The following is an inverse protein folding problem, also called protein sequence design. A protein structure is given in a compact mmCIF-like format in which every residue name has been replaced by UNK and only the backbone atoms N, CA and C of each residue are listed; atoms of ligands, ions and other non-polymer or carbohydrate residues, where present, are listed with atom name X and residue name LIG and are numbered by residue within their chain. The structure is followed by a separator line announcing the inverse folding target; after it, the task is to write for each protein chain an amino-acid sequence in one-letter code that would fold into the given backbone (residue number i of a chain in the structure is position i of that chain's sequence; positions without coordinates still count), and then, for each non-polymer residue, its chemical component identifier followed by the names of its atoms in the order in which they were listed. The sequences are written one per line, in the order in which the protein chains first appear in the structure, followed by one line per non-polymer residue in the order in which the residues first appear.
data_IF_235624252419
#
_entry.id   IF_235624252419
#
_cell.length_a   1.000
_cell.length_b   1.000
_cell.length_c   1.000
_cell.angle_alpha   90.00
_cell.angle_beta   90.00
_cell.angle_gamma   90.00
#
_symmetry.space_group_name_H-M   'P 1'
#
loop_
_entity.id
_entity.type
_entity.pdbx_description
1 polymer ?
#
# COMPACT_ATOMS: atom_id res chain seq x y z
N UNK A 1 7.37 -25.03 28.56
CA UNK A 1 6.81 -24.10 28.74
C UNK A 1 6.98 -23.06 27.12
N UNK A 2 6.85 -22.86 26.18
CA UNK A 2 6.70 -22.43 25.12
C UNK A 2 6.75 -21.43 25.09
N UNK A 3 7.66 -20.36 24.67
CA UNK A 3 7.64 -18.97 24.36
C UNK A 3 7.91 -18.76 22.91
N UNK A 4 6.15 -18.44 22.59
CA UNK A 4 6.05 -18.05 20.76
C UNK A 4 6.84 -17.03 20.33
N UNK A 5 7.28 -17.82 19.30
CA UNK A 5 8.34 -16.79 17.99
C UNK A 5 7.09 -15.71 17.52
N UNK A 6 7.42 -14.81 17.80
CA UNK A 6 6.87 -13.21 17.02
C UNK A 6 7.19 -13.17 15.89
N UNK A 7 6.54 -14.37 14.83
CA UNK A 7 6.72 -13.83 13.28
C UNK A 7 6.41 -12.56 13.07
N UNK A 8 7.82 -11.94 12.73
CA UNK A 8 7.28 -10.05 12.13
C UNK A 8 7.87 -10.73 11.02
N UNK A 9 7.11 -10.08 9.93
CA UNK A 9 7.05 -10.27 8.61
C UNK A 9 7.92 -8.70 8.33
N UNK A 10 9.14 -8.84 8.51
CA UNK A 10 9.88 -7.68 7.97
C UNK A 10 9.87 -7.83 5.86
N UNK A 11 9.01 -7.05 5.81
CA UNK A 11 8.98 -6.93 3.79
C UNK A 11 10.33 -6.16 3.52
N UNK A 12 11.55 -6.49 3.65
CA UNK A 12 12.39 -5.77 2.90
C UNK A 12 12.38 -5.90 1.67
N UNK A 13 12.14 -4.67 0.82
CA UNK A 13 12.33 -4.54 -0.68
C UNK A 13 14.07 -4.03 -0.15
N UNK A 14 14.95 -5.29 -0.61
CA UNK A 14 16.01 -5.29 -1.29
C UNK A 14 16.27 -4.47 -2.96
N UNK A 15 16.15 -3.69 -3.38
CA UNK A 15 16.48 -3.39 -4.62
C UNK A 15 17.93 -3.49 -4.99
N UNK A 16 18.24 -4.71 -5.09
CA UNK A 16 19.56 -5.33 -5.21
C UNK A 16 19.53 -5.94 -7.37
N UNK A 17 20.21 -4.51 -8.15
CA UNK A 17 20.33 -5.34 -9.52
C UNK A 17 21.48 -6.55 -9.66
N UNK A 18 20.65 -7.81 -10.19
CA UNK A 18 21.77 -8.50 -10.82
C UNK A 18 21.27 -10.05 -11.12
N UNK A 19 21.18 -10.17 -12.40
CA UNK A 19 20.88 -11.84 -13.04
C UNK A 19 21.06 -12.52 -12.13
N UNK A 20 19.48 -13.47 -12.89
CA UNK A 20 19.80 -15.31 -12.93
C UNK A 20 18.82 -15.68 -11.40
N UNK A 21 17.90 -15.91 -11.86
CA UNK A 21 16.91 -17.57 -10.93
C UNK A 21 15.98 -16.57 -10.18
N UNK A 22 15.09 -16.96 -10.67
CA UNK A 22 13.44 -16.97 -9.76
C UNK A 22 13.67 -15.59 -8.96
N UNK A 23 13.37 -14.02 -9.64
CA UNK A 23 13.23 -12.93 -8.75
C UNK A 23 11.97 -12.93 -7.77
N UNK A 24 12.56 -13.10 -6.62
CA UNK A 24 11.40 -12.21 -5.73
C UNK A 24 10.14 -11.26 -6.55
N UNK A 25 9.24 -11.72 -7.35
CA UNK A 25 8.97 -10.68 -8.48
C UNK A 25 6.98 -9.64 -7.45
N UNK A 26 7.48 -8.66 -7.51
CA UNK A 26 6.20 -8.26 -6.73
C UNK A 26 5.53 -7.31 -8.22
N UNK A 27 4.33 -7.84 -8.24
CA UNK A 27 3.03 -8.01 -8.93
C UNK A 27 2.09 -7.16 -8.67
N UNK A 28 1.17 -5.62 -8.85
CA UNK A 28 0.58 -5.18 -8.29
C UNK A 28 -1.29 -5.59 -9.64
N UNK A 29 -1.91 -6.15 -8.73
CA UNK A 29 -3.01 -6.52 -9.78
C UNK A 29 -4.34 -5.10 -9.71
N UNK A 30 -4.51 -5.06 -8.49
CA UNK A 30 -5.90 -4.24 -8.48
C UNK A 30 -5.29 -3.20 -7.09
N UNK A 31 -6.35 -2.18 -7.48
CA UNK A 31 -6.52 -0.89 -6.00
C UNK A 31 -7.24 -0.57 -5.78
N UNK A 32 -8.22 -0.44 -4.47
CA UNK A 32 -9.38 0.28 -4.24
C UNK A 32 -8.84 1.11 -3.78
N UNK A 33 -9.64 2.74 -4.20
CA UNK A 33 -10.02 3.59 -2.92
C UNK A 33 -11.16 3.67 -2.69
N UNK A 34 -11.71 4.25 -1.27
CA UNK A 34 -12.62 4.75 -0.56
C UNK A 34 -12.66 5.73 0.33
N UNK A 35 -12.90 7.30 -0.29
CA UNK A 35 -12.79 7.93 0.85
C UNK A 35 -11.53 8.43 1.42
N UNK A 36 -10.49 8.07 0.36
CA UNK A 36 -9.03 8.42 1.27
C UNK A 36 -8.62 9.75 -0.20
N UNK A 37 -8.39 10.93 0.83
CA UNK A 37 -7.74 12.01 -0.41
C UNK A 37 -9.04 12.47 -1.25
N UNK A 38 -9.76 12.43 -1.19
CA UNK A 38 -10.35 12.49 -2.04
C UNK A 38 -10.99 11.25 -3.43
N UNK A 39 -10.47 10.33 -3.28
CA UNK A 39 -9.97 9.46 -4.13
C UNK A 39 -11.12 8.44 -4.09
N UNK A 40 -12.25 7.74 -4.81
CA UNK A 40 -12.98 6.84 -5.15
C UNK A 40 -12.63 6.27 -6.36
N UNK A 41 -12.93 4.43 -6.41
CA UNK A 41 -12.68 4.08 -7.54
C UNK A 41 -11.63 3.05 -7.00
N UNK A 42 -11.71 2.13 -8.47
CA UNK A 42 -10.26 1.27 -8.43
C UNK A 42 -9.65 1.52 -9.66
N UNK A 43 -8.44 0.71 -9.89
CA UNK A 43 -7.56 0.84 -10.78
C UNK A 43 -6.78 -0.26 -11.12
N UNK A 44 -7.32 -1.18 -12.24
CA UNK A 44 -6.46 -2.69 -12.42
C UNK A 44 -5.21 -2.37 -12.79
N UNK A 45 -4.28 -2.84 -12.65
CA UNK A 45 -2.83 -3.15 -13.02
C UNK A 45 -2.34 -4.72 -14.03
N UNK A 46 -2.72 -4.65 -15.92
CA UNK A 46 -2.64 -5.24 -16.49
C UNK A 46 -1.42 -5.97 -16.40
N UNK A 47 -0.91 -7.31 -16.96
CA UNK A 47 0.47 -7.69 -16.74
C UNK A 47 0.87 -7.54 -17.95
N UNK A 48 2.22 -7.37 -17.49
CA UNK A 48 3.16 -7.06 -18.77
C UNK A 48 3.07 -5.88 -19.75
N UNK A 49 2.21 -4.77 -19.19
CA UNK A 49 1.79 -3.48 -19.56
C UNK A 49 2.20 -2.40 -18.85
N UNK A 50 3.15 -1.62 -19.37
CA UNK A 50 2.91 -0.01 -18.22
C UNK A 50 2.05 0.65 -18.41
N UNK A 51 1.28 1.09 -17.20
CA UNK A 51 0.48 2.06 -16.66
C UNK A 51 0.92 3.44 -16.78
N UNK A 52 0.04 4.10 -17.09
CA UNK A 52 0.07 5.82 -17.39
C UNK A 52 -0.96 6.21 -16.53
N UNK A 53 -0.63 7.57 -15.46
CA UNK A 53 -1.93 7.71 -15.05
C UNK A 53 -1.60 9.32 -15.10
N UNK A 54 -2.30 9.91 -16.12
CA UNK A 54 -2.41 11.12 -16.50
C UNK A 54 -4.28 11.90 -16.16
N UNK A 55 -4.13 13.44 -16.41
CA UNK A 55 -4.94 14.22 -15.82
C UNK A 55 -4.25 15.76 -15.72
N UNK A 56 -5.27 16.74 -15.61
CA UNK A 56 -4.97 18.02 -14.71
C UNK A 56 -3.97 17.80 -13.63
N UNK A 57 -3.38 19.02 -13.38
CA UNK A 57 -2.95 19.65 -12.22
C UNK A 57 -3.98 19.45 -11.29
N UNK A 58 -3.49 18.98 -10.11
CA UNK A 58 -4.15 18.67 -8.67
C UNK A 58 -5.69 17.88 -8.87
N UNK A 59 -5.55 16.94 -10.07
CA UNK A 59 -6.24 16.51 -10.74
C UNK A 59 -6.29 14.89 -9.50
N UNK A 60 -5.52 14.96 -8.04
CA UNK A 60 -5.49 13.74 -7.24
C UNK A 60 -3.96 12.87 -8.02
N UNK A 61 -3.46 12.91 -8.54
CA UNK A 61 -2.73 12.07 -9.55
C UNK A 61 -1.44 11.54 -8.15
N UNK A 62 -1.10 12.42 -7.48
CA UNK A 62 0.23 12.27 -6.18
C UNK A 62 -0.82 11.22 -5.62
N UNK A 63 -2.26 11.99 -5.19
CA UNK A 63 -2.50 11.26 -4.23
C UNK A 63 -2.80 9.86 -4.45
N UNK A 64 -2.94 9.20 -5.56
CA UNK A 64 -2.89 8.09 -5.92
C UNK A 64 -1.59 7.30 -5.88
N UNK A 65 -0.59 7.90 -5.92
CA UNK A 65 0.90 7.73 -5.58
C UNK A 65 0.94 7.28 -4.06
N UNK A 66 0.66 8.27 -3.55
CA UNK A 66 0.43 8.75 -2.22
C UNK A 66 0.01 7.78 -1.29
N UNK A 67 -1.55 6.98 -2.10
CA UNK A 67 -2.12 6.13 -0.90
C UNK A 67 -1.61 4.96 -1.32
N UNK A 68 -0.83 4.43 -2.34
CA UNK A 68 -0.45 3.23 -2.83
C UNK A 68 0.81 3.30 -2.34
N UNK A 69 1.56 3.86 -1.82
CA UNK A 69 3.01 4.12 -1.11
C UNK A 69 2.36 3.72 0.89
N UNK A 70 1.56 4.47 0.66
CA UNK A 70 0.73 4.52 2.26
C UNK A 70 0.15 3.17 2.05
N UNK A 71 -0.18 2.63 1.64
CA UNK A 71 -0.80 1.05 1.94
C UNK A 71 0.53 0.06 1.89
N UNK A 72 1.45 0.21 1.35
CA UNK A 72 2.21 -0.96 1.61
C UNK A 72 3.46 -0.70 2.96
N UNK A 73 2.88 0.37 3.87
CA UNK A 73 3.59 0.85 5.05
C UNK A 73 3.35 0.29 6.27
N UNK A 74 3.78 -0.50 6.53
CA UNK A 74 3.77 -1.81 7.92
C UNK A 74 3.59 -0.70 8.94
N UNK A 75 4.14 0.43 9.22
CA UNK A 75 3.78 1.36 10.19
C UNK A 75 4.22 2.77 9.70
N UNK A 76 3.73 3.69 9.82
CA UNK A 76 3.64 5.43 10.01
C UNK A 76 4.52 5.13 11.03
N UNK A 77 5.62 5.39 10.72
CA UNK A 77 7.01 6.20 11.59
C UNK A 77 6.52 7.47 11.67
N UNK A 78 6.42 7.69 12.85
CA UNK A 78 6.18 9.06 13.27
C UNK A 78 6.88 9.96 12.73
N UNK A 79 7.11 10.98 11.83
CA UNK A 79 8.20 12.13 11.58
C UNK A 79 8.65 12.38 12.77
N UNK A 80 10.30 12.01 12.65
CA UNK A 80 10.90 13.01 13.33
C UNK A 80 11.05 14.11 12.62
N UNK A 81 10.52 15.42 13.32
CA UNK A 81 10.26 16.54 13.09
C UNK A 81 11.86 16.79 11.76
N UNK A 82 11.45 17.05 10.52
CA UNK A 82 12.03 17.65 9.80
C UNK A 82 11.54 18.92 8.91
N UNK A 83 11.81 20.15 9.22
CA UNK A 83 11.70 20.97 9.02
C UNK A 83 11.80 21.31 7.01
N UNK A 84 10.83 20.81 6.61
CA UNK A 84 10.91 20.96 4.95
C UNK A 84 9.81 20.50 4.38
N UNK A 85 9.22 20.88 3.32
CA UNK A 85 8.45 20.06 1.98
C UNK A 85 9.53 19.19 1.60
N UNK A 86 9.12 18.01 2.10
CA UNK A 86 9.87 16.92 1.55
C UNK A 86 9.55 15.64 0.96
N UNK A 87 9.73 15.83 -0.89
CA UNK A 87 9.38 14.66 -1.57
C UNK A 87 9.82 13.21 -1.00
N UNK A 88 10.11 13.07 -0.26
CA UNK A 88 10.49 11.84 0.60
C UNK A 88 9.22 11.79 1.73
N UNK A 89 8.57 12.72 2.41
CA UNK A 89 7.85 12.96 3.70
C UNK A 89 7.26 12.15 3.57
N UNK A 90 6.96 10.60 4.14
CA UNK A 90 5.70 10.41 4.33
C UNK A 90 4.47 10.81 4.71
N UNK A 91 3.32 10.84 3.44
CA UNK A 91 1.85 11.48 4.30
C UNK A 91 1.59 10.62 5.49
N UNK A 92 1.41 11.55 6.68
CA UNK A 92 0.87 11.03 7.53
C UNK A 92 -0.56 10.28 7.86
N UNK A 93 -0.87 10.17 8.52
CA UNK A 93 -2.24 9.49 8.80
C UNK A 93 -3.26 10.39 9.09
N UNK A 94 -3.10 11.68 9.34
CA UNK A 94 -4.07 12.73 9.27
C UNK A 94 -4.19 13.41 7.97
N UNK A 95 -3.25 13.22 7.13
CA UNK A 95 -3.13 13.50 5.59
C UNK A 95 -3.93 12.96 4.84
N UNK A 96 -3.77 11.50 5.56
CA UNK A 96 -4.54 10.21 4.62
C UNK A 96 -5.84 10.12 5.09
N UNK A 97 -6.36 10.48 6.20
CA UNK A 97 -7.35 11.01 6.85
C UNK A 97 -8.09 11.24 6.13
N UNK A 98 -9.80 10.91 6.10
CA UNK A 98 -10.92 12.05 5.32
C UNK A 98 -11.58 12.75 6.08
N UNK A 99 -11.93 14.08 5.79
CA UNK A 99 -12.27 14.96 7.32
C UNK A 99 -13.80 14.36 7.75
N UNK A 100 -14.57 13.58 7.12
CA UNK A 100 -15.54 12.63 8.05
C UNK A 100 -15.58 11.04 7.58
N UNK A 101 -15.73 10.02 7.93
CA UNK A 101 -15.79 8.93 8.15
C UNK A 101 -14.43 7.84 8.29
N UNK A 102 -14.33 6.97 7.56
CA UNK A 102 -13.43 6.52 7.23
C UNK A 102 -12.95 6.49 6.17
N UNK A 103 -11.86 6.13 5.85
CA UNK A 103 -10.98 6.15 4.09
C UNK A 103 -10.41 4.47 5.00
N UNK A 104 -10.27 3.75 2.95
CA UNK A 104 -10.36 2.69 3.06
C UNK A 104 -9.02 2.46 1.61
N UNK A 105 -8.24 1.99 1.97
CA UNK A 105 -7.40 1.50 0.67
C UNK A 105 -7.66 -0.05 0.63
N UNK A 106 -7.66 -0.63 -0.10
CA UNK A 106 -7.29 -2.29 -0.77
C UNK A 106 -6.59 -2.78 -1.43
N UNK A 107 -5.17 -3.53 -1.57
CA UNK A 107 -4.64 -3.52 -2.62
C UNK A 107 -3.99 -5.04 -2.61
N UNK A 108 -4.37 -5.61 -3.95
CA UNK A 108 -4.37 -7.26 -4.39
C UNK A 108 -3.24 -7.19 -5.27
N UNK A 109 -1.82 -7.24 -4.49
CA UNK A 109 -0.86 -7.79 -5.44
C UNK A 109 -0.21 -9.43 -5.03
N UNK A 110 0.52 -9.88 -6.41
CA UNK A 110 1.23 -11.20 -6.58
C UNK A 110 2.52 -10.57 -5.87
N UNK A 111 3.33 -11.50 -5.06
CA UNK A 111 4.85 -11.58 -4.83
C UNK A 111 5.24 -13.15 -4.11
N UNK A 112 6.08 -13.36 -5.35
CA UNK A 112 6.70 -14.69 -5.65
C UNK A 112 5.41 -16.22 -5.66
N UNK A 113 5.07 -15.84 -6.40
CA UNK A 113 3.78 -16.09 -7.03
C UNK A 113 2.33 -16.51 -5.82
N UNK A 114 2.38 -16.04 -4.97
CA UNK A 114 1.54 -16.27 -3.64
C UNK A 114 0.92 -14.40 -4.13
N UNK A 115 -0.95 -14.90 -4.04
CA UNK A 115 -1.67 -13.82 -3.67
C UNK A 115 -1.86 -13.20 -2.56
N UNK A 116 -1.79 -11.81 -2.36
CA UNK A 116 -1.96 -10.80 -0.82
C UNK A 116 -2.87 -10.26 -1.53
N UNK A 117 -3.35 -9.54 -0.01
CA UNK A 117 -4.44 -8.26 -0.17
C UNK A 117 -3.72 -7.80 0.99
N UNK A 118 -4.05 -6.36 0.82
CA UNK A 118 -3.76 -5.25 1.76
C UNK A 118 -5.01 -4.64 2.12
N UNK A 119 -5.58 -4.51 3.27
CA UNK A 119 -6.45 -3.90 3.63
C UNK A 119 -6.52 -2.68 4.76
N UNK A 120 -6.14 -1.23 4.19
CA UNK A 120 -5.82 -0.27 5.12
C UNK A 120 -7.15 0.77 5.28
N UNK A 121 -7.53 0.91 6.74
CA UNK A 121 -8.74 1.65 7.49
C UNK A 121 -8.04 2.76 8.06
N UNK A 122 -8.49 3.92 7.32
CA UNK A 122 -7.65 4.97 8.42
C UNK A 122 -9.07 6.10 8.52
N UNK A 123 -9.22 6.32 10.04
CA UNK A 123 -9.65 7.43 10.39
C UNK A 123 -8.71 8.56 11.15
N UNK A 124 -9.05 9.92 11.74
CA UNK A 124 -8.71 10.74 12.20
C UNK A 124 -8.31 10.21 13.23
N UNK A 125 -8.18 9.22 14.21
CA UNK A 125 -7.63 8.44 15.45
C UNK A 125 -7.05 7.60 15.39
N UNK A 126 -7.51 6.55 14.25
CA UNK A 126 -7.39 5.02 13.88
C UNK A 126 -6.55 4.80 12.45
N UNK A 127 -5.36 3.75 12.71
CA UNK A 127 -4.72 3.21 11.67
C UNK A 127 -4.61 1.89 11.53
N UNK A 128 -5.57 1.09 10.54
CA UNK A 128 -5.80 -0.39 10.46
C UNK A 128 -5.15 -1.01 9.56
N UNK A 129 -3.78 -1.46 9.61
CA UNK A 129 -3.21 -1.93 8.26
C UNK A 129 -3.27 -3.48 8.38
N UNK A 130 -3.75 -4.43 7.87
CA UNK A 130 -3.73 -5.67 7.54
C UNK A 130 -3.50 -6.32 5.94
N UNK A 131 -2.79 -7.15 6.02
CA UNK A 131 -1.99 -7.64 5.09
C UNK A 131 -2.28 -9.45 5.36
N UNK A 132 -3.38 -10.10 4.34
CA UNK A 132 -4.01 -11.11 4.20
C UNK A 132 -3.64 -12.02 2.91
N UNK A 133 -2.80 -13.04 3.42
CA UNK A 133 -2.79 -13.63 2.05
C UNK A 133 -3.95 -14.29 1.71
N UNK A 134 -3.97 -14.40 0.10
CA UNK A 134 -4.97 -15.44 -0.54
C UNK A 134 -5.06 -17.00 -1.03
N UNK A 135 -5.34 -17.72 -0.33
CA UNK A 135 -5.21 -18.89 -0.51
C UNK A 135 -5.68 -19.33 -2.02
N UNK A 136 -4.67 -19.83 -2.79
CA UNK A 136 -5.58 -20.65 -4.25
C UNK A 136 -7.16 -21.08 -4.31
N UNK A 137 -7.59 -21.36 -3.24
CA UNK A 137 -8.96 -21.85 -3.00
C UNK A 137 -9.85 -21.04 -2.65
N UNK A 138 -10.60 -19.90 -3.06
CA UNK A 138 -11.76 -19.20 -2.90
C UNK A 138 -12.84 -19.54 -1.64
N UNK A 139 -13.13 -19.32 -0.87
CA UNK A 139 -14.07 -19.48 0.13
C UNK A 139 -14.37 -20.96 0.72
N UNK A 140 -13.59 -20.89 1.98
CA UNK A 140 -13.88 -22.11 2.83
C UNK A 140 -13.90 -21.74 3.90
#
# INVERSE_FOLDING_TARGET
MGCQRRTQMAFCAESTRSGRGDEASMKLARVDFENVMELEGSIEFPEGKTVIVYGENKAGKSNIIHALRYAFLSKVVGSRRASGYDELKLVTGREMAPAEGVGKITVDFEHDGRQFEIRREIDRNRDDNRILRKEADGFR
#
